data_IF_980707667429
#
_entry.id   IF_980707667429
#
_cell.length_a   1.000
_cell.length_b   1.000
_cell.length_c   1.000
_cell.angle_alpha   90.00
_cell.angle_beta   90.00
_cell.angle_gamma   90.00
#
_symmetry.space_group_name_H-M   'P 1'
#
loop_
_entity.id
_entity.type
_entity.pdbx_description
1 polymer ?
#
# COMPACT_ATOMS: atom_id res chain seq x y z
N UNK A 1 -15.83 -20.96 16.68
CA UNK A 1 -15.18 -21.81 15.70
C UNK A 1 -13.76 -20.92 15.72
N UNK A 2 -12.45 -21.31 16.30
CA UNK A 2 -11.29 -20.73 16.54
C UNK A 2 -10.51 -21.16 15.26
N UNK A 3 -10.35 -19.78 14.77
CA UNK A 3 -9.50 -19.98 13.39
C UNK A 3 -8.03 -19.95 13.50
N UNK A 4 -6.38 -20.91 13.45
CA UNK A 4 -5.37 -20.63 13.68
C UNK A 4 -4.68 -19.20 13.02
N UNK A 5 -5.42 -17.95 12.45
CA UNK A 5 -4.85 -17.56 12.27
C UNK A 5 -5.06 -16.16 13.48
N UNK A 6 -3.36 -15.56 12.97
CA UNK A 6 -2.99 -13.98 13.95
C UNK A 6 -2.71 -13.48 13.44
N UNK A 7 -2.23 -13.35 11.52
CA UNK A 7 -2.02 -12.21 11.21
C UNK A 7 -2.55 -12.12 9.20
N UNK A 8 -2.49 -10.88 9.46
CA UNK A 8 -3.49 -10.55 7.98
C UNK A 8 -2.04 -9.85 6.80
N UNK A 9 -2.27 -10.70 5.86
CA UNK A 9 -1.48 -10.13 5.07
C UNK A 9 -1.87 -9.54 3.47
N UNK A 10 -1.55 -8.34 3.19
CA UNK A 10 -2.23 -7.52 2.10
C UNK A 10 -1.29 -7.41 0.94
N UNK A 11 -1.44 -7.93 -0.26
CA UNK A 11 -0.70 -7.71 -1.14
C UNK A 11 -1.08 -6.20 -2.04
N UNK A 12 0.08 -5.73 -2.67
CA UNK A 12 -0.03 -4.65 -3.36
C UNK A 12 -1.24 -4.71 -4.59
N UNK A 13 -1.36 -3.51 -5.32
CA UNK A 13 -1.96 -3.54 -6.06
C UNK A 13 -2.73 -2.20 -6.36
N UNK A 14 -2.80 -0.83 -6.18
CA UNK A 14 -3.28 -0.03 -6.37
C UNK A 14 -4.05 0.35 -6.10
N UNK A 15 -5.16 1.19 -7.20
CA UNK A 15 -6.66 0.74 -6.99
C UNK A 15 -7.70 -0.16 -6.17
N UNK A 16 -7.12 -1.13 -7.31
CA UNK A 16 -7.55 -2.37 -6.75
C UNK A 16 -7.71 -2.64 -5.15
N UNK A 17 -7.10 -2.54 -4.23
CA UNK A 17 -6.99 -2.08 -2.89
C UNK A 17 -8.75 -2.07 -2.34
N UNK A 18 -9.56 -1.31 -2.92
CA UNK A 18 -11.01 -0.84 -2.64
C UNK A 18 -11.57 -2.67 -2.40
N UNK A 19 -11.30 -3.82 -3.06
CA UNK A 19 -11.64 -5.35 -2.87
C UNK A 19 -11.46 -5.82 -1.43
N UNK A 20 -10.34 -4.91 -0.91
CA UNK A 20 -9.60 -5.37 1.01
C UNK A 20 -11.06 -4.90 1.19
N UNK A 21 -12.09 -4.06 1.03
CA UNK A 21 -13.23 -3.06 2.14
C UNK A 21 -13.98 -4.55 1.74
N UNK A 22 -14.59 -5.11 0.89
CA UNK A 22 -15.40 -6.00 1.10
C UNK A 22 -14.91 -7.19 1.60
N UNK A 23 -13.54 -7.72 1.34
CA UNK A 23 -13.18 -8.55 1.65
C UNK A 23 -13.02 -8.59 3.53
N UNK A 24 -12.39 -7.70 4.05
CA UNK A 24 -12.55 -7.33 5.63
C UNK A 24 -14.25 -7.29 6.23
N UNK A 25 -14.99 -6.88 5.04
CA UNK A 25 -16.70 -7.09 5.20
C UNK A 25 -16.94 -8.43 6.09
N UNK A 26 -16.37 -9.15 5.10
CA UNK A 26 -16.91 -10.93 5.48
C UNK A 26 -16.14 -11.28 6.79
N UNK A 27 -14.42 -10.81 6.74
CA UNK A 27 -13.82 -11.12 7.73
C UNK A 27 -14.03 -10.74 9.35
N UNK A 28 -14.71 -8.95 9.49
CA UNK A 28 -15.82 -8.82 10.58
C UNK A 28 -16.74 -9.56 10.78
N UNK A 29 -17.56 -9.63 9.83
CA UNK A 29 -18.96 -10.84 9.75
C UNK A 29 -18.77 -12.34 10.44
N UNK A 30 -17.46 -12.75 10.27
CA UNK A 30 -16.81 -14.51 10.95
C UNK A 30 -16.08 -13.68 12.37
N UNK A 31 -16.02 -12.73 12.58
CA UNK A 31 -15.09 -12.42 13.70
C UNK A 31 -13.17 -12.84 13.80
N UNK A 32 -13.35 -12.74 12.41
CA UNK A 32 -12.11 -13.38 12.30
C UNK A 32 -10.93 -12.23 13.15
N UNK A 33 -11.06 -11.18 12.65
CA UNK A 33 -10.17 -10.12 12.98
C UNK A 33 -10.21 -9.66 14.44
N UNK A 34 -10.96 -10.17 15.37
CA UNK A 34 -11.05 -10.27 16.78
C UNK A 34 -9.76 -10.83 17.30
N UNK A 35 -9.18 -11.67 16.52
CA UNK A 35 -8.23 -12.95 16.82
C UNK A 35 -6.88 -12.44 15.96
N UNK A 36 -7.28 -11.40 14.80
CA UNK A 36 -5.93 -10.82 14.45
C UNK A 36 -5.26 -10.04 15.52
N UNK A 37 -3.74 -10.36 15.64
CA UNK A 37 -2.55 -9.92 16.14
C UNK A 37 -1.91 -8.61 15.38
N UNK A 38 -1.47 -9.23 14.22
CA UNK A 38 -0.23 -8.43 13.27
C UNK A 38 -1.26 -8.41 11.83
N UNK A 39 -0.92 -7.35 11.55
CA UNK A 39 -1.12 -6.82 10.04
C UNK A 39 0.00 -6.25 9.07
N UNK A 40 0.17 -6.78 7.98
CA UNK A 40 0.85 -6.69 7.01
C UNK A 40 0.78 -5.99 5.81
N UNK A 41 1.07 -4.95 5.19
CA UNK A 41 0.72 -4.66 3.75
C UNK A 41 1.57 -3.96 2.75
N UNK A 42 1.72 -4.40 1.40
CA UNK A 42 2.45 -3.39 0.68
C UNK A 42 1.55 -2.47 -0.50
N UNK A 43 1.98 -1.07 -0.67
CA UNK A 43 1.13 -0.11 -1.70
C UNK A 43 -0.22 -0.38 -1.09
N UNK A 44 -1.44 -0.72 -1.85
CA UNK A 44 -2.56 -0.55 -1.57
C UNK A 44 -3.18 -1.02 -0.13
N UNK A 45 -2.34 -2.33 -0.01
CA UNK A 45 -2.45 -2.96 1.03
C UNK A 45 -1.66 -2.65 2.35
N UNK A 46 -0.59 -1.74 2.19
CA UNK A 46 -0.27 -0.66 3.52
C UNK A 46 -0.95 0.22 4.04
N UNK A 47 -2.04 0.81 2.72
CA UNK A 47 -3.19 1.61 3.30
C UNK A 47 -4.02 0.82 3.98
N UNK A 48 -5.00 -0.70 3.43
CA UNK A 48 -5.28 -1.18 4.13
C UNK A 48 -5.00 -1.76 5.38
N UNK A 49 -4.22 -2.07 5.49
CA UNK A 49 -3.07 -2.96 7.03
C UNK A 49 -3.06 -1.55 7.97
N UNK A 50 -2.83 -0.30 7.57
CA UNK A 50 -3.00 0.67 8.68
C UNK A 50 -3.82 1.13 9.17
N UNK A 51 -5.46 0.89 8.55
CA UNK A 51 -6.60 1.24 8.98
C UNK A 51 -7.09 0.17 9.41
N UNK A 52 -6.81 -1.00 8.86
CA UNK A 52 -7.20 -2.19 9.59
C UNK A 52 -6.91 -2.20 11.24
N UNK A 53 -5.25 -1.91 11.32
CA UNK A 53 -4.56 -1.84 12.39
C UNK A 53 -4.88 -1.22 13.49
N UNK A 54 -6.06 -0.23 13.68
CA UNK A 54 -6.61 0.91 14.64
C UNK A 54 -7.97 0.16 15.18
N UNK A 55 -8.33 -1.78 14.65
CA UNK A 55 -8.92 -2.35 15.06
C UNK A 55 -10.41 -1.32 15.53
N UNK A 56 -11.01 -0.71 14.70
CA UNK A 56 -12.10 0.15 14.98
C UNK A 56 -13.28 -1.12 14.46
N UNK A 57 -14.44 -0.67 14.57
CA UNK A 57 -15.88 -1.34 14.00
C UNK A 57 -15.52 -1.31 12.73
N UNK A 58 -16.17 -2.17 12.12
CA UNK A 58 -15.79 -2.30 10.50
C UNK A 58 -16.63 -1.11 9.71
N UNK A 59 -17.88 -0.47 9.88
CA UNK A 59 -18.11 1.11 9.38
C UNK A 59 -17.31 1.78 9.82
N UNK A 60 -16.79 2.31 10.54
CA UNK A 60 -15.75 3.24 10.96
C UNK A 60 -14.57 3.06 10.34
N UNK A 61 -14.34 1.60 9.99
CA UNK A 61 -12.73 1.45 9.38
C UNK A 61 -13.10 1.72 7.66
N UNK A 62 -14.70 1.34 7.47
CA UNK A 62 -15.15 1.52 6.10
C UNK A 62 -15.35 2.95 5.77
N UNK A 63 -15.76 4.18 6.58
CA UNK A 63 -15.97 5.02 6.68
C UNK A 63 -14.55 5.86 6.24
N UNK A 64 -13.81 5.52 7.08
CA UNK A 64 -12.43 6.24 6.74
C UNK A 64 -11.68 5.87 5.44
N UNK A 65 -11.86 4.63 4.93
CA UNK A 65 -11.41 4.58 3.03
C UNK A 65 -12.33 4.97 2.40
N UNK A 66 -13.48 4.51 2.45
CA UNK A 66 -14.28 5.77 1.46
C UNK A 66 -14.04 7.20 1.47
N UNK A 67 -13.39 7.63 2.77
CA UNK A 67 -13.15 9.03 2.67
C UNK A 67 -12.19 9.58 1.51
N UNK A 68 -11.19 8.76 1.02
CA UNK A 68 -10.30 9.10 0.58
C UNK A 68 -10.42 8.97 -0.77
N UNK A 69 -10.48 10.11 -1.53
CA UNK A 69 -10.71 10.85 -2.74
C UNK A 69 -9.44 10.09 -3.55
N UNK A 70 -9.48 8.93 -4.48
CA UNK A 70 -9.00 8.55 -4.84
C UNK A 70 -8.07 9.30 -6.35
N UNK A 71 -9.41 10.13 -7.00
CA UNK A 71 -8.85 11.09 -7.82
C UNK A 71 -7.96 12.22 -7.69
N UNK A 72 -8.03 12.25 -6.50
CA UNK A 72 -6.55 13.40 -5.63
C UNK A 72 -5.67 12.63 -5.86
N UNK A 73 -5.22 11.63 -5.52
CA UNK A 73 -4.22 11.04 -5.30
C UNK A 73 -3.19 11.46 -6.38
N UNK A 74 -3.30 11.05 -8.04
CA UNK A 74 -2.17 11.99 -8.75
C UNK A 74 -2.71 13.40 -8.70
N UNK A 75 -1.62 14.16 -8.23
CA UNK A 75 -1.66 15.20 -7.91
C UNK A 75 -1.00 16.37 -8.61
N UNK A 76 -1.58 16.54 -9.57
CA UNK A 76 -0.49 17.83 -10.74
C UNK A 76 -0.35 18.71 -9.54
N UNK A 77 0.73 19.11 -9.07
CA UNK A 77 0.67 20.24 -8.32
C UNK A 77 1.72 21.27 -9.12
N UNK A 78 0.39 22.42 -10.18
CA UNK A 78 0.80 23.87 -10.35
C UNK A 78 1.59 24.38 -9.37
N UNK A 79 2.71 23.75 -8.75
CA UNK A 79 4.20 24.70 -7.85
C UNK A 79 4.00 25.70 -8.40
N UNK A 80 3.78 27.04 -7.71
CA UNK A 80 4.03 28.29 -7.64
C UNK A 80 5.66 28.43 -8.00
N UNK A 81 6.55 27.21 -7.59
CA UNK A 81 7.86 27.58 -7.36
C UNK A 81 8.43 27.90 -8.69
N UNK A 82 9.33 28.97 -8.65
CA UNK A 82 9.82 29.14 -10.56
C UNK A 82 11.07 28.77 -10.31
N UNK A 83 11.22 27.27 -10.81
CA UNK A 83 12.06 26.24 -10.86
C UNK A 83 13.01 26.96 -12.33
N UNK A 84 14.00 27.50 -11.65
CA UNK A 84 15.45 27.85 -12.96
C UNK A 84 16.01 26.82 -13.14
N UNK A 85 15.74 26.51 -14.66
CA UNK A 85 17.02 25.52 -15.22
C UNK A 85 18.18 26.46 -15.76
N UNK A 86 19.20 26.05 -15.91
CA UNK A 86 20.59 26.83 -16.54
C UNK A 86 19.71 26.31 -18.19
N UNK A 87 20.15 27.45 -19.00
CA UNK A 87 19.99 27.36 -20.34
C UNK A 87 20.65 25.92 -21.42
N UNK A 88 21.45 25.56 -20.72
CA UNK A 88 21.90 23.87 -21.22
C UNK A 88 20.84 23.00 -21.11
N UNK A 89 20.75 22.95 -19.81
CA UNK A 89 19.72 22.00 -19.23
C UNK A 89 18.43 22.11 -20.04
N UNK A 90 17.76 22.87 -20.46
CA UNK A 90 16.80 23.22 -20.73
C UNK A 90 16.73 22.42 -22.41
N UNK A 91 17.36 23.35 -22.96
CA UNK A 91 17.83 22.82 -24.43
C UNK A 91 18.12 21.40 -24.86
N UNK A 92 18.40 20.56 -23.93
CA UNK A 92 18.87 19.21 -24.14
C UNK A 92 17.11 18.21 -23.89
N UNK A 93 16.32 19.16 -22.47
CA UNK A 93 15.24 17.83 -22.53
C UNK A 93 14.00 18.84 -23.61
N UNK A 94 14.21 19.90 -24.08
CA UNK A 94 13.27 20.07 -24.79
C UNK A 94 13.90 19.57 -26.53
N UNK A 95 14.91 18.80 -26.54
CA UNK A 95 14.84 18.06 -28.02
C UNK A 95 14.47 16.53 -28.07
N UNK A 96 14.53 16.27 -26.80
CA UNK A 96 13.98 15.20 -26.27
C UNK A 96 12.64 14.67 -25.75
N UNK A 97 11.46 15.84 -25.71
CA UNK A 97 10.89 15.62 -25.07
C UNK A 97 10.52 17.12 -25.07
N UNK A 98 8.75 16.87 -26.06
CA UNK A 98 8.16 18.24 -26.39
C UNK A 98 7.54 19.11 -25.09
N UNK A 99 7.73 19.16 -24.05
CA UNK A 99 7.30 19.21 -22.42
C UNK A 99 8.12 19.30 -21.81
N UNK A 100 8.95 20.09 -21.72
CA UNK A 100 10.51 19.81 -20.08
C UNK A 100 10.13 19.85 -18.71
N UNK A 101 9.05 20.47 -18.54
CA UNK A 101 8.66 20.98 -17.16
C UNK A 101 8.02 19.35 -16.72
N UNK A 102 7.12 18.78 -17.50
CA UNK A 102 7.21 16.97 -16.76
C UNK A 102 8.04 16.39 -16.51
N UNK A 103 9.71 16.40 -17.41
CA UNK A 103 10.05 15.51 -17.20
C UNK A 103 11.25 16.07 -16.11
N UNK A 104 11.46 17.28 -15.90
CA UNK A 104 11.30 17.78 -14.55
C UNK A 104 11.52 16.71 -13.31
N UNK A 105 10.31 16.86 -13.10
CA UNK A 105 9.91 15.68 -11.95
C UNK A 105 10.82 14.07 -12.25
N UNK A 106 10.62 14.16 -13.12
CA UNK A 106 11.14 12.72 -13.47
C UNK A 106 12.81 12.81 -13.18
N UNK A 107 13.45 13.52 -13.48
CA UNK A 107 14.71 13.77 -13.35
C UNK A 107 15.13 14.25 -11.83
N UNK A 108 14.18 14.93 -11.02
CA UNK A 108 15.03 15.70 -10.17
C UNK A 108 14.26 14.82 -8.95
N UNK A 109 13.39 14.03 -9.13
CA UNK A 109 12.21 14.18 -8.04
C UNK A 109 11.49 12.19 -8.22
N UNK A 110 12.21 11.85 -9.46
CA UNK A 110 11.88 10.32 -9.88
C UNK A 110 10.56 9.49 -9.94
N UNK A 111 9.87 11.03 -10.38
CA UNK A 111 8.23 10.55 -10.28
C UNK A 111 7.15 11.69 -11.07
N UNK A 112 6.11 10.95 -11.44
CA UNK A 112 5.19 12.03 -12.38
C UNK A 112 3.89 12.97 -11.72
N UNK A 113 3.53 12.12 -10.56
CA UNK A 113 2.78 12.67 -9.60
C UNK A 113 2.84 13.06 -8.14
N UNK A 114 2.70 14.32 -7.61
CA UNK A 114 2.77 14.29 -5.75
C UNK A 114 1.96 13.22 -5.23
N UNK A 115 2.39 12.93 -4.38
CA UNK A 115 1.80 11.89 -3.20
C UNK A 115 1.38 13.10 -2.21
N UNK A 116 1.43 14.27 -2.26
CA UNK A 116 1.15 15.53 -1.34
C UNK A 116 -0.27 15.30 -0.62
N UNK A 117 -1.49 15.06 -1.33
CA UNK A 117 -2.64 14.56 -0.45
C UNK A 117 -2.81 13.77 -0.08
N UNK A 118 -2.41 12.72 -0.72
CA UNK A 118 -2.78 11.16 0.15
C UNK A 118 -1.77 11.28 1.55
N UNK A 119 -0.56 12.14 1.74
CA UNK A 119 0.10 12.22 2.94
C UNK A 119 -0.39 12.66 3.54
N UNK A 120 -1.05 13.77 3.87
CA UNK A 120 -1.90 14.76 4.47
C UNK A 120 -2.80 14.26 5.00
N UNK A 121 -3.78 13.46 3.67
CA UNK A 121 -5.18 12.61 4.13
C UNK A 121 -4.69 11.36 5.28
N UNK A 122 -3.41 10.81 4.81
CA UNK A 122 -3.64 9.10 5.84
C UNK A 122 -3.07 9.98 7.25
N UNK A 123 -2.27 11.40 7.63
CA UNK A 123 -2.05 11.79 8.90
C UNK A 123 -2.88 12.12 9.40
N UNK A 124 -4.21 12.72 8.96
CA UNK A 124 -5.41 13.31 9.81
C UNK A 124 -6.23 12.04 10.21
N UNK A 125 -6.38 10.85 9.41
CA UNK A 125 -6.61 10.04 9.93
C UNK A 125 -6.09 8.54 10.39
N UNK A 126 -4.35 9.03 10.99
CA UNK A 126 -3.85 8.46 11.75
C UNK A 126 -3.74 9.71 13.16
N UNK A 127 -4.04 10.94 13.04
CA UNK A 127 -3.86 11.44 14.17
C UNK A 127 -5.10 11.46 14.85
N UNK A 128 -6.30 10.90 13.75
CA UNK A 128 -7.27 11.03 14.72
C UNK A 128 -7.71 9.90 15.61
N UNK A 129 -6.78 9.23 15.99
CA UNK A 129 -6.72 7.74 16.70
C UNK A 129 -6.02 7.90 17.90
N UNK A 130 -5.46 8.94 18.05
CA UNK A 130 -4.49 9.37 19.12
C UNK A 130 -5.05 10.50 19.92
N UNK A 131 -4.68 10.70 21.25
CA UNK A 131 -5.45 11.76 22.19
C UNK A 131 -4.60 12.79 21.99
N UNK A 132 -4.86 14.30 21.65
CA UNK A 132 -4.04 15.31 21.21
C UNK A 132 -3.48 16.07 22.43
N UNK A 133 -3.83 15.61 23.57
CA UNK A 133 -3.75 16.28 24.68
C UNK A 133 -2.23 15.89 25.05
N UNK A 134 -2.33 14.01 24.50
CA UNK A 134 -1.24 13.73 24.99
C UNK A 134 -0.25 13.19 24.05
N UNK A 135 -0.10 13.39 23.24
CA UNK A 135 1.32 13.64 22.21
C UNK A 135 0.62 14.02 20.97
N UNK A 136 1.37 14.85 19.86
CA UNK A 136 1.06 15.69 18.58
C UNK A 136 1.80 15.20 17.74
N UNK A 137 1.20 15.18 16.33
CA UNK A 137 2.02 14.41 15.06
C UNK A 137 3.73 15.13 15.35
N UNK A 138 4.39 14.22 14.51
CA UNK A 138 4.30 12.73 14.30
C UNK A 138 4.30 11.64 14.90
N UNK A 139 3.29 10.68 13.95
CA UNK A 139 2.87 9.67 15.01
C UNK A 139 3.95 8.52 14.60
N UNK A 140 4.69 7.34 15.38
CA UNK A 140 5.72 6.63 14.87
C UNK A 140 5.24 5.41 14.91
N UNK A 141 5.70 4.44 14.99
CA UNK A 141 5.49 2.76 15.11
C UNK A 141 5.52 2.51 16.56
N UNK A 142 6.16 2.86 17.27
CA UNK A 142 6.28 2.99 18.71
C UNK A 142 4.93 3.46 19.17
N UNK A 143 4.85 4.67 19.05
CA UNK A 143 3.65 5.03 19.48
C UNK A 143 2.08 4.30 19.24
N UNK A 144 2.37 3.53 17.93
CA UNK A 144 1.35 2.07 17.68
C UNK A 144 1.11 1.08 18.94
N UNK A 145 2.31 0.73 19.64
CA UNK A 145 2.33 0.48 20.55
C UNK A 145 1.79 0.90 21.69
N UNK A 146 1.80 1.76 21.80
CA UNK A 146 1.36 2.43 23.62
C UNK A 146 0.54 3.26 22.88
N UNK A 147 -1.05 2.12 23.61
CA UNK A 147 -2.29 2.37 24.01
C UNK A 147 -2.95 4.10 25.35
N UNK A 148 -1.48 4.16 25.86
CA UNK A 148 -1.57 5.15 26.70
C UNK A 148 -2.09 6.40 26.28
N UNK A 149 -1.11 6.35 25.23
CA UNK A 149 -1.41 7.92 24.34
C UNK A 149 -2.53 7.61 22.93
N UNK A 150 -3.06 6.49 23.01
CA UNK A 150 -4.46 6.06 21.92
C UNK A 150 -5.56 6.62 22.44
N UNK A 151 -6.48 7.25 21.69
CA UNK A 151 -7.96 8.17 21.81
C UNK A 151 -8.31 6.83 22.42
N UNK A 152 -9.37 6.99 23.83
CA UNK A 152 -10.05 5.63 24.62
C UNK A 152 -9.26 4.60 25.16
N UNK A 153 -7.73 5.02 24.96
CA UNK A 153 -6.58 3.85 25.40
C UNK A 153 -6.67 2.29 24.70
N UNK A 154 -7.64 2.79 23.29
CA UNK A 154 -7.52 1.91 22.60
C UNK A 154 -6.85 0.97 21.82
N UNK A 155 -6.22 -0.49 22.32
CA UNK A 155 -5.22 -1.22 21.51
C UNK A 155 -4.91 -1.46 19.77
N UNK A 156 -4.22 -0.62 18.92
CA UNK A 156 -3.80 -1.26 17.51
C UNK A 156 -3.31 -2.86 17.72
N UNK A 157 -3.39 -3.50 16.88
CA UNK A 157 -2.66 -4.39 16.02
C UNK A 157 -1.67 -4.45 15.55
N UNK A 158 -0.29 -5.36 15.68
CA UNK A 158 0.92 -4.37 15.15
C UNK A 158 0.98 -4.55 13.86
N UNK A 159 1.63 -3.07 13.57
CA UNK A 159 1.63 -2.90 12.07
C UNK A 159 2.93 -3.39 11.29
N UNK A 160 2.98 -3.87 10.14
CA UNK A 160 3.95 -3.87 9.36
C UNK A 160 3.82 -3.49 7.75
N UNK A 161 4.96 -2.42 7.73
CA UNK A 161 4.53 -1.84 6.04
C UNK A 161 6.08 -2.23 5.30
N UNK A 162 5.43 -2.68 4.40
CA UNK A 162 6.34 -3.00 3.16
C UNK A 162 6.88 -1.65 2.23
N UNK A 163 8.11 -1.48 2.16
CA UNK A 163 9.25 -0.55 1.14
C UNK A 163 10.10 -1.06 -0.13
N UNK A 164 10.30 -0.51 -0.69
CA UNK A 164 11.78 -0.72 -1.24
C UNK A 164 12.78 0.06 -0.94
N UNK A 165 13.92 -0.30 -0.25
CA UNK A 165 15.32 0.80 -0.64
C UNK A 165 15.84 0.59 -2.16
N UNK A 166 15.96 1.29 -2.30
CA UNK A 166 16.47 1.46 -4.08
C UNK A 166 17.86 1.59 -3.73
N UNK A 167 18.17 2.07 -2.68
CA UNK A 167 20.03 2.51 -2.73
C UNK A 167 20.45 1.19 -2.35
N UNK A 168 19.78 0.16 -1.43
CA UNK A 168 20.37 -1.42 -0.97
C UNK A 168 19.79 -2.53 -1.91
N UNK A 169 19.01 -1.99 -2.97
CA UNK A 169 18.59 -2.51 -4.07
C UNK A 169 17.39 -3.95 -3.45
N UNK A 170 16.75 -3.65 -2.43
CA UNK A 170 16.59 -4.62 -1.33
C UNK A 170 14.96 -3.86 -1.03
N UNK A 171 13.98 -5.23 -0.23
CA UNK A 171 12.79 -4.48 0.94
C UNK A 171 13.34 -4.07 2.06
N UNK A 172 12.52 -3.15 2.59
CA UNK A 172 12.59 -3.48 3.72
C UNK A 172 11.32 -3.30 4.28
N UNK A 173 11.22 -3.68 5.39
CA UNK A 173 9.80 -3.53 6.84
C UNK A 173 10.03 -2.44 7.72
N UNK A 174 9.20 -1.80 7.96
CA UNK A 174 8.61 -0.51 8.53
C UNK A 174 7.49 -1.36 9.80
N UNK A 175 8.21 -1.48 10.74
CA UNK A 175 7.12 -2.13 11.77
C UNK A 175 8.09 -1.13 13.43
N UNK A 176 7.05 -1.76 14.45
CA UNK A 176 7.70 -1.38 15.51
C UNK A 176 8.78 -2.13 16.23
N UNK A 177 9.60 -3.31 15.64
CA UNK A 177 10.42 -3.85 16.28
C UNK A 177 11.33 -3.54 15.59
N UNK A 178 11.52 -3.10 14.05
CA UNK A 178 12.86 -2.63 13.36
C UNK A 178 12.96 -1.29 12.96
N UNK A 179 11.76 -0.66 13.51
CA UNK A 179 11.82 0.87 13.09
C UNK A 179 11.04 1.54 13.89
N UNK A 180 11.18 1.13 15.44
CA UNK A 180 9.80 1.76 16.46
C UNK A 180 9.73 3.28 16.05
N UNK A 181 10.96 4.29 15.69
CA UNK A 181 10.85 5.83 15.69
C UNK A 181 10.60 6.50 14.39
N UNK A 182 10.09 5.79 13.70
CA UNK A 182 9.60 6.27 12.09
C UNK A 182 8.41 6.29 12.22
N UNK A 183 7.96 7.47 11.38
CA UNK A 183 6.64 7.72 11.05
C UNK A 183 5.38 6.99 10.29
N UNK A 184 4.80 6.62 11.30
CA UNK A 184 3.79 5.38 10.17
C UNK A 184 3.71 6.12 9.32
N UNK A 185 2.59 7.16 8.77
CA UNK A 185 2.37 8.04 7.71
C UNK A 185 3.33 8.14 6.70
N UNK A 186 4.95 8.17 6.74
CA UNK A 186 6.05 8.46 6.26
C UNK A 186 5.72 7.14 5.32
N UNK A 187 5.96 5.88 6.57
CA UNK A 187 5.95 4.61 5.83
C UNK A 187 4.76 4.04 5.00
N UNK A 188 3.75 4.45 5.55
CA UNK A 188 2.50 4.14 4.41
C UNK A 188 2.92 4.97 2.82
N UNK A 189 3.17 5.95 3.01
CA UNK A 189 3.00 7.13 2.14
C UNK A 189 4.31 6.23 0.48
N UNK A 190 5.39 6.22 1.19
CA UNK A 190 6.58 5.03 0.68
C UNK A 190 6.04 3.98 0.58
N UNK A 191 5.27 3.10 1.30
CA UNK A 191 4.77 1.87 0.30
C UNK A 191 3.54 2.24 -0.75
N UNK A 192 3.16 3.13 -1.11
CA UNK A 192 2.82 3.69 -2.18
C UNK A 192 3.38 4.30 -3.11
N UNK A 193 4.11 4.96 -3.20
CA UNK A 193 5.61 5.97 -3.73
C UNK A 193 5.44 4.87 -5.13
N UNK A 194 4.81 4.52 -5.49
CA UNK A 194 5.17 3.21 -7.40
C UNK A 194 6.10 4.48 -8.20
N UNK A 195 7.23 4.03 -8.71
CA UNK A 195 8.29 4.62 -9.09
C UNK A 195 7.53 4.98 -10.68
N UNK A 196 8.44 6.22 -10.82
CA UNK A 196 7.89 6.63 -12.37
C UNK A 196 6.51 7.11 -12.51
N UNK A 197 5.49 6.73 -11.59
CA UNK A 197 3.79 7.34 -11.57
C UNK A 197 4.34 8.43 -10.65
N UNK A 198 4.82 8.36 -9.15
CA UNK A 198 4.74 8.95 -7.92
C UNK A 198 6.19 9.40 -7.56
N UNK A 199 6.48 10.07 -7.20
CA UNK A 199 7.79 11.23 -6.19
C UNK A 199 8.16 9.92 -5.67
N UNK A 200 9.60 9.94 -5.67
CA UNK A 200 10.18 8.73 -4.88
C UNK A 200 10.85 9.55 -2.93
N UNK A 201 10.30 8.87 -2.03
CA UNK A 201 10.39 9.69 -1.24
C UNK A 201 11.80 9.44 -0.33
N UNK A 202 12.69 10.55 -0.31
CA UNK A 202 14.06 10.94 0.35
C UNK A 202 13.84 11.39 1.85
N UNK A 203 13.97 10.25 2.56
CA UNK A 203 13.90 11.10 4.28
C UNK A 203 15.30 11.01 4.78
N UNK A 204 15.39 11.60 5.54
CA UNK A 204 16.76 11.27 6.39
C UNK A 204 16.10 10.62 8.00
N UNK A 205 14.85 10.19 8.51
CA UNK A 205 14.40 9.38 9.30
C UNK A 205 15.43 8.36 9.80
N UNK A 206 15.77 8.07 10.85
CA UNK A 206 16.30 6.96 11.25
C UNK A 206 15.80 5.59 11.66
N UNK A 207 16.43 4.71 10.88
CA UNK A 207 15.99 3.19 10.41
C UNK A 207 17.04 2.36 11.35
N UNK A 208 17.70 2.50 12.46
CA UNK A 208 18.62 1.73 12.90
C UNK A 208 19.92 1.58 12.50
N UNK A 209 20.34 2.66 11.59
CA UNK A 209 21.66 2.37 11.12
C UNK A 209 22.61 3.77 11.38
N UNK A 210 24.12 3.66 10.77
CA UNK A 210 24.87 5.13 11.13
C UNK A 210 25.15 5.91 10.04
N UNK A 211 24.20 5.32 9.02
CA UNK A 211 23.88 6.10 7.56
C UNK A 211 23.82 7.88 7.83
N UNK A 212 24.67 8.60 7.32
CA UNK A 212 24.73 9.80 7.53
C UNK A 212 23.71 10.59 6.12
N UNK A 213 23.39 9.57 5.41
CA UNK A 213 22.92 10.16 4.34
C UNK A 213 21.44 9.58 3.92
N UNK A 214 20.59 10.29 3.42
CA UNK A 214 19.18 10.56 3.41
C UNK A 214 18.67 8.95 2.65
N UNK A 215 18.05 8.24 2.89
CA UNK A 215 18.02 6.72 1.94
C UNK A 215 16.79 7.32 0.86
N UNK A 216 16.28 6.73 -0.29
CA UNK A 216 15.62 7.01 -1.18
C UNK A 216 14.78 5.68 -1.03
N UNK A 217 13.24 5.46 -1.06
CA UNK A 217 12.95 4.46 -0.70
C UNK A 217 11.66 5.16 -2.28
N UNK A 218 11.14 3.81 -2.61
CA UNK A 218 9.74 3.07 -3.47
C UNK A 218 8.75 2.61 -3.16
N UNK A 219 7.53 2.17 -3.71
CA UNK A 219 7.03 1.65 -3.32
C UNK A 219 7.20 0.24 -3.16
N UNK A 220 6.54 -0.90 -2.23
CA UNK A 220 6.97 -2.20 -1.78
C UNK A 220 6.50 -3.30 -2.91
N UNK A 221 5.49 -2.70 -3.64
CA UNK A 221 5.65 -3.57 -4.63
C UNK A 221 6.52 -3.62 -5.73
N UNK A 222 7.44 -3.12 -5.84
CA UNK A 222 8.25 -3.57 -6.45
C UNK A 222 9.21 -4.69 -6.40
N UNK A 223 9.42 -4.83 -4.50
CA UNK A 223 10.89 -5.90 -4.36
C UNK A 223 9.53 -6.95 -3.25
N UNK A 224 8.44 -6.55 -3.06
CA UNK A 224 7.93 -7.64 -1.90
C UNK A 224 6.93 -7.22 -1.97
N UNK A 225 6.05 -7.29 -3.13
CA UNK A 225 4.66 -7.12 -3.58
C UNK A 225 3.42 -7.96 -2.30
N UNK A 226 3.73 -9.32 -2.01
CA UNK A 226 2.78 -10.10 -1.18
C UNK A 226 3.61 -10.31 0.01
N UNK A 227 3.75 -10.08 1.04
CA UNK A 227 4.64 -10.49 1.68
C UNK A 227 3.81 -11.69 2.88
N UNK A 228 3.96 -12.16 2.10
CA UNK A 228 2.51 -13.80 2.72
C UNK A 228 3.78 -14.39 3.92
N UNK A 229 5.25 -14.43 3.66
CA UNK A 229 6.24 -15.32 4.63
C UNK A 229 7.17 -14.13 5.83
N UNK A 230 6.02 -12.98 5.62
CA UNK A 230 6.79 -11.91 6.64
C UNK A 230 6.99 -12.91 8.05
N UNK A 231 5.81 -13.74 8.62
CA UNK A 231 6.00 -13.89 10.02
C UNK A 231 6.35 -15.05 10.30
N UNK A 232 6.51 -16.26 8.69
CA UNK A 232 6.33 -17.31 8.95
C UNK A 232 8.29 -17.88 9.79
N UNK A 233 9.14 -17.53 10.33
CA UNK A 233 10.19 -17.49 10.94
C UNK A 233 9.72 -17.16 12.30
N UNK A 234 8.73 -16.37 12.80
CA UNK A 234 8.55 -15.85 14.19
C UNK A 234 7.22 -17.01 14.70
N UNK A 235 6.26 -17.05 13.61
CA UNK A 235 5.58 -18.48 13.86
C UNK A 235 4.77 -19.05 12.88
N UNK A 236 4.11 -19.97 13.25
CA UNK A 236 3.49 -22.01 11.68
C UNK A 236 3.28 -20.66 11.12
N UNK A 237 3.39 -21.25 10.17
CA UNK A 237 3.05 -20.80 8.36
C UNK A 237 1.30 -20.43 8.69
N UNK A 238 0.70 -21.55 9.19
CA UNK A 238 -0.83 -21.89 8.76
C UNK A 238 -1.51 -20.52 9.91
N UNK A 239 -0.50 -19.86 10.81
CA UNK A 239 -1.28 -18.52 11.50
C UNK A 239 -1.16 -17.59 10.90
N UNK A 240 -0.57 -17.36 9.61
CA UNK A 240 -1.10 -16.06 8.46
C UNK A 240 -2.29 -16.75 7.66
N UNK A 241 -2.68 -15.68 7.67
CA UNK A 241 -3.58 -15.34 5.80
C UNK A 241 -3.42 -14.60 4.93
N UNK A 242 -3.44 -14.44 4.08
CA UNK A 242 -2.68 -13.84 3.20
C UNK A 242 -4.11 -13.22 2.07
N UNK A 243 -4.29 -12.05 1.54
CA UNK A 243 -5.06 -11.14 0.16
C UNK A 243 -4.27 -11.22 -0.67
N UNK A 244 -4.11 -11.65 -1.98
CA UNK A 244 -3.69 -11.51 -2.96
C UNK A 244 -4.36 -11.28 -4.03
N UNK A 245 -4.31 -9.98 -4.55
CA UNK A 245 -4.99 -8.82 -6.00
C UNK A 245 -4.53 -9.34 -7.35
N UNK A 246 -5.95 -10.36 -8.20
CA UNK A 246 -5.26 -10.78 -9.14
C UNK A 246 -6.01 -10.10 -10.51
N UNK A 247 -5.43 -9.69 -11.65
CA UNK A 247 -5.90 -9.67 -12.26
C UNK A 247 -5.73 -10.62 -13.52
N UNK A 248 -6.41 -10.44 -14.66
CA UNK A 248 -6.50 -11.22 -15.71
C UNK A 248 -5.52 -10.19 -16.72
N UNK A 249 -4.67 -10.79 -16.27
CA UNK A 249 -3.72 -10.19 -17.93
C UNK A 249 -4.12 -10.29 -18.84
N UNK A 250 -4.69 -9.45 -19.85
CA UNK A 250 -5.24 -9.16 -21.06
C UNK A 250 -4.26 -10.39 -22.07
N UNK A 251 -5.00 -11.17 -22.46
CA UNK A 251 -4.66 -11.73 -23.94
C UNK A 251 -4.20 -11.37 -25.15
N UNK A 252 -3.90 -9.80 -24.89
CA UNK A 252 -4.44 -8.48 -25.73
C UNK A 252 -3.00 -7.87 -25.63
N UNK A 253 -2.00 -7.45 -26.84
CA UNK A 253 -0.97 -6.49 -26.90
C UNK A 253 -1.49 -5.24 -27.15
N UNK A 254 -0.82 -4.98 -25.69
CA UNK A 254 -1.32 -3.42 -25.67
C UNK A 254 -0.49 -2.44 -26.30
N UNK A 255 -1.37 -1.30 -27.09
CA UNK A 255 -0.01 -0.69 -27.85
C UNK A 255 0.46 0.50 -26.55
N UNK A 256 1.80 0.69 -26.98
CA UNK A 256 2.26 1.55 -26.11
C UNK A 256 2.59 2.79 -27.30
N UNK A 257 1.42 3.91 -27.01
CA UNK A 257 1.33 4.80 -27.57
C UNK A 257 2.39 6.06 -26.63
N UNK A 258 2.76 5.90 -25.31
CA UNK A 258 2.98 7.20 -24.65
C UNK A 258 4.45 6.62 -23.62
N UNK A 259 4.62 7.70 -22.70
CA UNK A 259 5.57 7.27 -21.64
C UNK A 259 4.81 6.94 -20.52
N UNK A 260 3.59 7.38 -20.05
CA UNK A 260 3.11 6.61 -19.27
C UNK A 260 2.24 5.28 -19.47
N UNK A 261 1.61 5.22 -20.71
CA UNK A 261 1.43 3.38 -20.83
C UNK A 261 2.73 2.53 -20.79
N UNK A 262 4.10 2.75 -21.34
CA UNK A 262 5.35 2.19 -21.29
C UNK A 262 5.13 2.06 -19.86
N UNK A 263 5.52 3.01 -18.85
CA UNK A 263 5.25 2.80 -17.17
C UNK A 263 4.05 2.24 -16.43
N UNK A 264 3.24 2.12 -17.13
CA UNK A 264 1.82 1.04 -17.19
C UNK A 264 2.09 -0.40 -17.31
N UNK A 265 2.84 -0.50 -18.65
CA UNK A 265 3.26 -1.52 -18.75
C UNK A 265 4.45 -2.37 -17.91
N UNK A 266 5.42 -1.73 -17.32
CA UNK A 266 6.56 -1.93 -16.74
C UNK A 266 6.43 -2.76 -15.01
N UNK A 267 5.59 -1.90 -14.61
CA UNK A 267 4.78 -2.03 -13.19
C UNK A 267 4.17 -3.40 -13.13
N UNK A 268 3.06 -3.57 -14.86
CA UNK A 268 2.65 -4.64 -14.79
C UNK A 268 3.74 -6.02 -14.97
N UNK A 269 4.74 -5.78 -15.47
CA UNK A 269 5.70 -6.94 -15.69
C UNK A 269 6.19 -7.08 -14.33
N UNK A 270 6.27 -6.36 -13.65
CA UNK A 270 6.80 -6.49 -12.54
C UNK A 270 6.05 -7.13 -11.23
N UNK A 271 4.62 -7.00 -11.36
CA UNK A 271 3.63 -7.51 -10.66
C UNK A 271 3.62 -9.03 -11.17
N UNK A 272 3.47 -9.15 -12.33
CA UNK A 272 3.14 -10.91 -13.08
C UNK A 272 4.37 -11.26 -12.75
N UNK A 273 5.63 -11.29 -12.22
CA UNK A 273 6.93 -11.96 -12.33
C UNK A 273 6.26 -12.33 -10.29
N UNK A 274 6.13 -11.62 -9.72
CA UNK A 274 5.94 -11.67 -8.32
C UNK A 274 4.46 -12.74 -8.20
N UNK A 275 3.72 -12.32 -8.69
CA UNK A 275 2.29 -13.25 -8.42
C UNK A 275 2.79 -14.45 -9.24
N UNK A 276 3.98 -14.54 -10.33
CA UNK A 276 4.38 -16.19 -10.57
C UNK A 276 4.80 -16.50 -9.17
N UNK A 277 5.89 -16.11 -8.58
CA UNK A 277 6.41 -16.72 -7.51
C UNK A 277 5.44 -17.03 -6.30
N UNK A 278 4.67 -16.29 -6.42
CA UNK A 278 3.33 -16.45 -5.26
C UNK A 278 2.79 -18.09 -5.81
N UNK A 279 2.86 -18.16 -6.82
CA UNK A 279 2.21 -18.98 -7.36
C UNK A 279 2.86 -20.24 -7.25
N UNK A 280 4.19 -19.91 -7.17
CA UNK A 280 4.98 -21.31 -7.30
C UNK A 280 4.94 -22.15 -5.90
N UNK A 281 4.37 -21.83 -4.30
CA UNK A 281 4.55 -22.12 -3.44
C UNK A 281 3.19 -22.49 -3.29
N UNK A 282 3.09 -24.03 -3.38
CA UNK A 282 1.56 -24.37 -2.83
C UNK A 282 0.82 -23.93 -1.00
N UNK A 283 1.82 -24.31 -0.01
CA UNK A 283 1.66 -23.93 0.94
C UNK A 283 1.25 -22.56 1.04
N UNK A 284 2.24 -21.54 0.73
CA UNK A 284 1.60 -20.31 0.72
C UNK A 284 -0.10 -19.60 -0.36
N UNK A 285 -0.50 -20.40 -0.92
CA UNK A 285 -1.53 -20.81 -1.65
C UNK A 285 -2.67 -21.37 -1.15
N UNK A 286 -2.23 -22.11 -0.42
CA UNK A 286 -2.82 -22.95 0.83
C UNK A 286 -4.00 -21.76 1.80
N UNK A 287 -2.87 -21.02 2.17
CA UNK A 287 -3.14 -19.73 3.19
C UNK A 287 -3.83 -18.18 2.19
N UNK A 288 -3.84 -18.29 0.88
CA UNK A 288 -4.25 -17.23 0.61
C UNK A 288 -5.59 -17.32 0.10
N UNK A 289 -6.10 -16.01 0.33
CA UNK A 289 -7.46 -15.53 -0.40
C UNK A 289 -7.21 -14.53 -1.77
N UNK A 290 -7.24 -15.33 -2.83
CA UNK A 290 -7.17 -15.00 -4.23
C UNK A 290 -8.49 -14.14 -4.55
N UNK A 291 -8.24 -12.75 -4.65
CA UNK A 291 -9.49 -12.02 -5.45
C UNK A 291 -9.25 -11.64 -6.69
N UNK A 292 -10.17 -12.06 -7.47
CA UNK A 292 -10.26 -11.67 -9.15
C UNK A 292 -11.07 -10.00 -9.06
N UNK A 293 -9.89 -8.98 -9.53
CA UNK A 293 -10.15 -8.12 -9.86
C UNK A 293 -10.50 -7.46 -11.42
N UNK A 294 -10.77 -8.73 -12.42
CA UNK A 294 -11.19 -8.56 -13.34
C UNK A 294 -10.00 -7.68 -14.55
N UNK A 295 -10.85 -7.04 -15.27
CA UNK A 295 -9.64 -5.87 -16.16
C UNK A 295 -9.50 -4.65 -15.98
N UNK A 296 -9.87 -3.88 -14.59
CA UNK A 296 -9.44 -3.00 -13.85
C UNK A 296 -8.51 -2.64 -13.86
N UNK A 297 -7.59 -1.95 -14.72
CA UNK A 297 -6.46 -0.93 -14.03
C UNK A 297 -6.19 -1.02 -12.85
N UNK A 298 -5.00 -1.47 -12.04
CA UNK A 298 -4.36 -0.73 -10.47
C UNK A 298 -4.13 0.66 -10.57
N UNK A 299 -3.84 1.36 -12.15
CA UNK A 299 -3.56 2.73 -11.87
C UNK A 299 -4.81 3.98 -12.25
N UNK A 300 -6.27 3.17 -12.25
CA UNK A 300 -7.46 3.83 -12.55
C UNK A 300 -8.18 4.42 -11.28
N UNK A 301 -7.74 5.90 -11.03
CA UNK A 301 -7.65 6.47 -9.70
C UNK A 301 -9.13 7.23 -9.86
N UNK A 302 -9.65 7.33 -10.91
CA UNK A 302 -10.91 8.21 -11.44
C UNK A 302 -12.42 7.24 -10.84
N UNK A 303 -11.75 6.04 -9.81
CA UNK A 303 -13.25 5.08 -9.77
C UNK A 303 -13.42 5.86 -8.26
N UNK A 304 -14.41 5.86 -8.45
CA UNK A 304 -15.49 6.65 -7.04
C UNK A 304 -16.52 5.30 -6.78
N UNK A 305 -16.73 6.07 -4.91
CA UNK A 305 -17.58 5.22 -4.30
C UNK A 305 -19.12 5.32 -5.76
N UNK A 306 -20.08 4.34 -5.58
CA UNK A 306 -21.21 4.11 -6.38
C UNK A 306 -20.90 4.21 -7.72
N UNK A 307 -19.93 3.97 -8.08
CA UNK A 307 -19.30 3.42 -9.48
C UNK A 307 -19.39 1.98 -9.67
N UNK A 308 -20.23 1.31 -11.00
CA UNK A 308 -20.02 -0.20 -10.64
C UNK A 308 -18.52 -0.92 -10.88
N UNK A 309 -17.22 -0.15 -11.24
CA UNK A 309 -16.13 -0.73 -10.76
C UNK A 309 -16.22 -0.79 -9.27
N UNK A 310 -16.35 0.41 -8.80
CA UNK A 310 -16.11 0.02 -7.34
C UNK A 310 -16.86 -1.20 -6.25
N UNK A 311 -18.45 -1.11 -6.65
CA UNK A 311 -19.19 -2.14 -6.48
C UNK A 311 -18.90 -3.43 -6.88
N UNK A 312 -17.92 -3.40 -8.51
CA UNK A 312 -17.44 -5.04 -8.76
C UNK A 312 -16.19 -5.34 -7.74
N UNK A 313 -15.49 -4.65 -7.41
CA UNK A 313 -14.35 -4.62 -6.73
C UNK A 313 -14.89 -5.03 -5.24
N UNK A 314 -16.17 -4.02 -4.93
CA UNK A 314 -16.16 -4.68 -3.08
C UNK A 314 -16.88 -6.06 -3.09
N UNK A 315 -17.66 -5.96 -4.55
CA UNK A 315 -18.28 -7.80 -4.13
C UNK A 315 -17.28 -9.29 -4.45
N UNK A 316 -15.99 -8.62 -5.44
CA UNK A 316 -15.28 -9.70 -5.38
C UNK A 316 -14.09 -10.19 -4.02
N UNK A 317 -13.78 -8.83 -4.09
CA UNK A 317 -13.23 -9.16 -2.40
C UNK A 317 -14.36 -9.95 -1.29
N UNK A 318 -15.55 -9.67 -1.33
CA UNK A 318 -16.19 -10.48 -0.14
C UNK A 318 -16.58 -11.59 -0.58
N UNK A 319 -16.75 -12.23 -1.94
CA UNK A 319 -17.01 -13.75 -2.17
C UNK A 319 -15.85 -13.93 -2.23
N UNK A 320 -14.33 -13.40 -2.45
CA UNK A 320 -13.43 -14.51 -2.15
C UNK A 320 -13.19 -14.62 -1.27
N UNK A 321 -13.15 -13.64 0.36
CA UNK A 321 -13.57 -14.42 1.05
C UNK A 321 -14.31 -15.29 2.15
N UNK A 322 -15.60 -15.02 1.56
CA UNK A 322 -16.43 -16.23 1.78
C UNK A 322 -16.20 -17.68 1.08
N UNK A 323 -15.91 -17.43 -0.14
CA UNK A 323 -15.18 -19.08 -1.06
C UNK A 323 -14.18 -19.43 -0.23
N UNK A 324 -13.25 -18.56 0.41
CA UNK A 324 -11.99 -19.39 1.01
C UNK A 324 -12.19 -20.02 2.14
N UNK A 325 -13.14 -19.32 3.53
CA UNK A 325 -13.81 -19.78 4.36
C UNK A 325 -14.60 -21.00 4.29
N UNK A 326 -15.81 -21.23 3.37
CA UNK A 326 -16.80 -21.82 2.92
C UNK A 326 -15.68 -23.38 2.73
N UNK A 327 -14.52 -23.20 1.56
CA UNK A 327 -13.69 -24.05 1.73
C UNK A 327 -12.68 -25.05 2.74
N UNK A 328 -12.50 -24.18 3.85
CA UNK A 328 -12.10 -24.12 5.00
C UNK A 328 -12.83 -24.68 5.97
N UNK A 329 -14.21 -24.27 6.09
CA UNK A 329 -15.12 -25.23 7.01
C UNK A 329 -15.72 -26.78 6.25
N UNK A 330 -15.21 -27.26 5.00
CA UNK A 330 -15.97 -27.67 4.44
C UNK A 330 -14.19 -28.87 4.95
N UNK A 331 -13.54 -28.93 5.18
CA UNK A 331 -12.79 -29.82 4.97
C UNK A 331 -12.47 -30.67 6.05
#
# INVERSE_FOLDING_TARGET
MEYPYRNLVLSGGGILGIAYIGMLDYLYRIELIKDIKRIAGSSAGAIAACITSFDLPFEEMRAITESLDYSKIPLNSNSTESFYFTKSEKVQLDKIFENAECVYRLVKKYGWYSSGYFYDWIRDQIHAQFDPRKKKPPYTFEDFRNPAIHKNEHEFKELYIVGTDVAANGSIVFSAKDTPYFEVAEAVRISMSVPLFFEAVKTDQPIGDDRKQPRIYADGGIMYRYPITLFDKECPENQTVGALLTGKNQDQDREINNLLDYIRNLISCAEAVQTEFSYSDPENMKRTIQILTGKISSLNFDIKKGDAAYTYLYEQGYKAAEKYFSAVFSS
#
